data_IF_891383074925
#
_entry.id   IF_891383074925
#
_cell.length_a   1.000
_cell.length_b   1.000
_cell.length_c   1.000
_cell.angle_alpha   90.00
_cell.angle_beta   90.00
_cell.angle_gamma   90.00
#
_symmetry.space_group_name_H-M   'P 1'
#
loop_
_entity.id
_entity.type
_entity.pdbx_description
1 polymer ?
#
# COMPACT_ATOMS: atom_id res chain seq x y z
N UNK A 1 -0.30 -8.33 -21.18
CA UNK A 1 -1.14 -7.20 -20.07
C UNK A 1 -2.27 -8.75 -19.87
N UNK A 2 -2.73 -9.13 -18.92
CA UNK A 2 -3.51 -10.24 -18.68
C UNK A 2 -4.96 -9.80 -18.29
N UNK A 3 -5.74 -10.26 -18.88
CA UNK A 3 -7.24 -9.85 -18.11
C UNK A 3 -7.97 -9.24 -16.87
N UNK A 4 -7.33 -10.19 -15.76
CA UNK A 4 -6.82 -9.85 -14.45
C UNK A 4 -6.44 -8.58 -14.33
N UNK A 5 -5.59 -8.44 -14.85
CA UNK A 5 -4.57 -7.09 -14.52
C UNK A 5 -5.53 -5.87 -14.98
N UNK A 6 -6.57 -6.33 -16.06
CA UNK A 6 -7.00 -5.10 -15.99
C UNK A 6 -8.24 -4.61 -15.40
N UNK A 7 -9.02 -6.17 -15.11
CA UNK A 7 -9.97 -5.79 -14.09
C UNK A 7 -9.32 -5.41 -12.58
N UNK A 8 -7.99 -5.89 -12.03
CA UNK A 8 -8.06 -5.07 -11.12
C UNK A 8 -7.52 -3.80 -11.05
N UNK A 9 -6.76 -3.06 -11.85
CA UNK A 9 -6.56 -1.74 -12.28
C UNK A 9 -7.95 -1.53 -12.59
N UNK A 10 -8.92 -1.55 -12.73
CA UNK A 10 -10.62 -1.23 -12.77
C UNK A 10 -10.76 -0.74 -11.77
N UNK A 11 -10.99 -1.79 -10.85
CA UNK A 11 -11.78 -2.19 -9.27
C UNK A 11 -11.20 -1.10 -8.95
N UNK A 12 -9.70 -0.71 -8.74
CA UNK A 12 -8.93 -0.42 -7.62
C UNK A 12 -8.92 1.34 -7.77
N UNK A 13 -9.40 1.90 -8.73
CA UNK A 13 -9.50 3.11 -9.94
C UNK A 13 -10.75 3.62 -9.40
N UNK A 14 -12.22 2.71 -8.75
CA UNK A 14 -13.38 2.77 -8.13
C UNK A 14 -13.32 2.20 -6.88
N UNK A 15 -12.46 2.16 -5.92
CA UNK A 15 -12.33 1.90 -4.50
C UNK A 15 -12.36 3.42 -4.25
N UNK A 16 -13.07 3.33 -3.02
CA UNK A 16 -12.57 4.57 -1.66
C UNK A 16 -11.22 4.31 -1.18
N UNK A 17 -10.70 5.48 -0.88
CA UNK A 17 -9.00 5.46 -0.47
C UNK A 17 -8.90 5.10 0.25
N UNK A 18 -9.73 5.06 1.72
CA UNK A 18 -9.65 3.95 2.97
C UNK A 18 -9.77 2.83 2.24
N UNK A 19 -10.44 1.88 1.48
CA UNK A 19 -10.28 0.62 1.07
C UNK A 19 -9.04 0.48 0.39
N UNK A 20 -8.51 1.38 -0.32
CA UNK A 20 -7.26 1.16 -1.38
C UNK A 20 -5.96 0.98 -0.15
N UNK A 21 -6.07 1.87 0.68
CA UNK A 21 -4.70 2.34 1.24
C UNK A 21 -5.04 0.44 2.42
N UNK A 22 -6.08 0.35 2.79
CA UNK A 22 -6.10 -1.05 3.71
C UNK A 22 -5.83 -2.20 2.66
N UNK A 23 -5.90 -1.93 1.36
CA UNK A 23 -5.57 -3.15 0.41
C UNK A 23 -4.38 -2.98 0.66
N UNK A 24 -3.30 -1.95 -0.04
CA UNK A 24 -1.86 -1.97 -0.21
C UNK A 24 -1.14 -2.21 1.31
N UNK A 25 -1.46 -1.46 2.06
CA UNK A 25 -1.49 -2.07 3.33
C UNK A 25 -1.03 -3.47 4.03
N UNK A 26 -1.99 -4.47 3.27
CA UNK A 26 -2.16 -5.72 3.62
C UNK A 26 -1.03 -6.16 2.58
N UNK A 27 -0.69 -5.92 1.89
CA UNK A 27 -0.03 -5.98 0.59
C UNK A 27 1.51 -5.99 1.04
N UNK A 28 1.88 -5.19 1.40
CA UNK A 28 2.94 -4.69 2.01
C UNK A 28 3.33 -5.51 2.98
N UNK A 29 2.54 -5.43 4.65
CA UNK A 29 2.27 -6.56 5.52
C UNK A 29 2.90 -7.89 5.01
N UNK A 30 1.80 -8.35 4.21
CA UNK A 30 2.67 -9.56 3.42
C UNK A 30 3.55 -10.18 2.89
N UNK A 31 4.24 -8.82 2.63
CA UNK A 31 5.30 -8.72 2.09
C UNK A 31 6.76 -8.99 2.79
N UNK A 32 6.30 -7.80 4.12
CA UNK A 32 7.33 -7.90 4.98
C UNK A 32 7.51 -9.15 6.07
N UNK A 33 6.49 -9.63 6.08
CA UNK A 33 6.38 -11.05 6.84
C UNK A 33 7.46 -12.13 6.12
N UNK A 34 7.15 -11.94 4.79
CA UNK A 34 7.99 -12.77 3.87
C UNK A 34 9.10 -12.76 4.04
N UNK A 35 10.01 -11.72 3.86
CA UNK A 35 11.42 -10.67 3.92
C UNK A 35 11.50 -11.06 5.56
N UNK A 36 10.70 -10.82 6.37
CA UNK A 36 11.22 -10.26 7.81
C UNK A 36 10.14 -11.13 8.56
N UNK A 37 10.20 -12.26 8.98
CA UNK A 37 9.06 -13.09 9.92
C UNK A 37 9.23 -11.96 11.19
N UNK A 38 10.07 -11.72 11.70
CA UNK A 38 9.64 -10.96 12.90
C UNK A 38 9.38 -9.55 12.89
N UNK A 39 8.98 -9.23 11.75
CA UNK A 39 8.55 -7.89 11.42
C UNK A 39 7.10 -7.44 12.16
N UNK A 40 6.83 -6.40 12.96
CA UNK A 40 6.07 -5.85 12.86
C UNK A 40 5.18 -4.59 12.40
N UNK A 41 3.60 -4.42 11.62
CA UNK A 41 3.50 -3.45 11.14
C UNK A 41 1.95 -3.12 11.64
N UNK A 42 1.61 -2.15 11.58
CA UNK A 42 0.62 -1.33 12.09
C UNK A 42 -0.04 -0.20 11.36
N UNK A 43 -1.10 -0.14 11.32
CA UNK A 43 -2.08 0.97 10.54
C UNK A 43 -2.82 1.63 11.70
N UNK A 44 -2.89 2.91 11.90
CA UNK A 44 -4.05 3.68 12.37
C UNK A 44 -4.38 4.82 11.30
N UNK A 45 -6.04 4.83 11.31
CA UNK A 45 -6.62 5.78 10.72
C UNK A 45 -7.18 6.86 11.78
N UNK A 46 -6.73 8.03 11.14
CA UNK A 46 -7.10 9.27 11.38
C UNK A 46 -7.85 10.29 10.23
N UNK A 47 -8.34 10.88 11.24
CA UNK A 47 -9.24 12.14 10.40
C UNK A 47 -8.85 12.52 8.92
N UNK A 48 -7.94 13.22 9.11
CA UNK A 48 -7.01 13.51 8.03
C UNK A 48 -5.80 12.65 7.46
N UNK A 49 -5.35 11.64 8.01
CA UNK A 49 -4.08 11.24 7.67
C UNK A 49 -4.26 9.78 8.13
N UNK A 50 -3.48 8.54 7.53
CA UNK A 50 -3.13 7.16 8.30
C UNK A 50 -1.48 7.09 8.50
N UNK A 51 -1.76 6.72 9.84
CA UNK A 51 -0.29 6.52 9.86
C UNK A 51 0.20 4.91 10.16
N UNK A 52 1.34 4.75 9.41
CA UNK A 52 1.85 3.63 9.54
C UNK A 52 3.35 3.24 10.10
N UNK A 53 3.47 2.27 10.92
CA UNK A 53 4.50 2.17 12.08
C UNK A 53 4.79 0.73 12.42
N UNK A 54 6.17 0.37 12.90
CA UNK A 54 6.02 -0.70 13.61
C UNK A 54 7.94 -0.76 13.38
N UNK A 55 8.04 -2.57 12.88
CA UNK A 55 9.42 -2.74 13.66
C UNK A 55 9.64 -3.81 12.24
N UNK A 56 11.01 -3.42 11.35
CA UNK A 56 11.43 -4.08 10.45
C UNK A 56 12.68 -4.24 10.39
N UNK A 57 13.86 -5.70 9.87
CA UNK A 57 14.54 -5.62 9.80
C UNK A 57 15.79 -5.10 11.46
N UNK A 58 14.78 -5.02 12.38
CA UNK A 58 15.19 -4.49 13.93
C UNK A 58 15.11 -3.57 13.72
N UNK A 59 14.90 -2.08 12.65
CA UNK A 59 14.66 -1.35 12.90
C UNK A 59 13.02 -0.46 12.87
N UNK A 60 12.70 0.48 13.99
CA UNK A 60 11.66 0.98 14.24
C UNK A 60 11.63 2.22 12.90
N UNK A 61 10.10 2.32 12.38
CA UNK A 61 9.74 3.19 11.58
C UNK A 61 8.30 3.69 11.60
N UNK A 62 8.20 5.23 11.17
CA UNK A 62 7.45 5.42 11.55
C UNK A 62 6.71 6.42 10.02
N UNK A 63 6.15 6.48 9.18
CA UNK A 63 5.41 7.12 7.91
C UNK A 63 3.63 7.77 8.36
N UNK A 64 3.67 9.05 7.65
CA UNK A 64 2.45 9.30 8.00
C UNK A 64 2.26 9.43 6.04
N UNK A 65 0.67 9.50 5.71
CA UNK A 65 0.35 9.48 4.17
C UNK A 65 -1.16 10.29 4.61
N UNK A 66 -1.24 11.34 4.12
CA UNK A 66 -2.52 12.01 4.44
C UNK A 66 -3.28 11.78 3.34
N UNK A 67 -4.70 12.14 2.88
CA UNK A 67 -5.51 11.78 2.32
C UNK A 67 -5.31 12.06 0.51
N UNK A 68 -4.81 13.37 0.52
CA UNK A 68 -4.33 13.74 -0.40
C UNK A 68 -3.61 12.84 -1.50
N UNK A 69 -2.38 12.44 -0.31
CA UNK A 69 -1.22 11.55 -1.23
C UNK A 69 -1.85 10.37 -1.39
N UNK A 70 -2.68 9.91 -1.02
CA UNK A 70 -3.21 8.52 -0.85
C UNK A 70 -4.04 8.91 -1.91
N UNK A 71 -4.99 10.01 -2.41
CA UNK A 71 -5.88 9.48 -3.86
C UNK A 71 -4.95 9.76 -4.91
N UNK A 72 -3.59 10.49 -5.02
CA UNK A 72 -2.54 10.87 -5.79
C UNK A 72 -2.34 9.37 -6.29
N UNK A 73 -2.04 8.56 -5.31
CA UNK A 73 -1.52 7.21 -5.76
C UNK A 73 -2.92 6.28 -5.76
N UNK A 74 -3.85 6.25 -5.59
CA UNK A 74 -4.92 6.07 -6.29
C UNK A 74 -5.10 6.40 -7.91
N UNK A 75 -5.03 7.73 -8.04
CA UNK A 75 -4.91 7.92 -9.33
C UNK A 75 -3.53 7.71 -10.11
N UNK A 76 -2.84 7.41 -10.07
CA UNK A 76 -1.51 6.72 -10.91
C UNK A 76 -1.51 5.38 -11.25
N UNK A 77 -2.66 5.01 -10.75
CA UNK A 77 -2.77 3.06 -11.63
C UNK A 77 -2.18 2.07 -10.52
N UNK A 78 -2.76 1.17 -10.12
CA UNK A 78 -1.84 0.35 -9.51
C UNK A 78 -0.95 -0.40 -10.36
N UNK A 79 -0.49 0.05 -11.61
CA UNK A 79 0.11 -0.77 -12.38
C UNK A 79 1.68 0.35 -12.38
N UNK A 80 1.96 1.29 -11.45
CA UNK A 80 3.23 1.97 -11.63
C UNK A 80 3.95 1.25 -10.67
N UNK A 81 3.71 0.60 -9.68
CA UNK A 81 4.83 -0.48 -9.02
C UNK A 81 5.20 -1.84 -9.70
N UNK A 82 4.13 -1.88 -10.76
CA UNK A 82 4.77 -3.25 -11.31
C UNK A 82 6.10 -2.87 -12.74
N UNK A 83 6.23 -1.22 -12.74
CA UNK A 83 7.35 -1.20 -13.76
C UNK A 83 8.63 -0.92 -13.54
N UNK A 84 8.60 -1.09 -12.25
CA UNK A 84 9.90 -0.90 -11.33
C UNK A 84 10.85 -2.23 -11.41
N UNK A 85 10.64 -3.60 -11.99
CA UNK A 85 11.08 -4.74 -11.85
C UNK A 85 11.41 -5.17 -13.60
N UNK A 86 11.52 -4.20 -14.65
CA UNK A 86 11.86 -4.20 -15.92
C UNK A 86 13.14 -3.18 -16.17
N UNK A 87 14.13 -3.36 -15.24
CA UNK A 87 15.50 -2.73 -16.13
C UNK A 87 16.90 -3.22 -15.61
#
# INVERSE_FOLDING_TARGET
>A
MNANGMLCGYMVRHMKVDSFVVHVVNCVKHQLEEFDRASTFFMDFYTNFFLFYGKVFGKTFQIIMTFAEAEELTAESPYVLDRWHSS
#
